data_IF_657867627282
#
_entry.id   IF_657867627282
#
_cell.length_a   1.000
_cell.length_b   1.000
_cell.length_c   1.000
_cell.angle_alpha   90.00
_cell.angle_beta   90.00
_cell.angle_gamma   90.00
#
_symmetry.space_group_name_H-M   'P 1'
#
loop_
_entity.id
_entity.type
_entity.pdbx_description
1 polymer ?
#
# COMPACT_ATOMS: atom_id res chain seq x y z
N UNK A 1 17.85 6.66 40.26
CA UNK A 1 16.66 5.40 39.31
C UNK A 1 15.26 6.73 39.31
N UNK A 2 15.63 6.30 37.75
CA UNK A 2 14.41 6.69 36.55
C UNK A 2 14.71 6.20 35.40
N UNK A 3 14.59 5.40 35.25
CA UNK A 3 14.11 4.17 33.82
C UNK A 3 12.72 3.77 33.49
N UNK A 4 11.92 3.82 34.65
CA UNK A 4 10.68 3.22 34.42
C UNK A 4 9.49 3.88 33.52
N UNK A 5 9.74 5.33 32.65
CA UNK A 5 8.77 5.80 32.14
C UNK A 5 8.89 5.90 30.72
N UNK A 6 9.85 5.16 29.86
CA UNK A 6 9.60 5.03 28.15
C UNK A 6 9.59 3.84 27.58
N UNK A 7 8.86 3.27 28.68
CA UNK A 7 8.48 1.32 28.14
C UNK A 7 6.70 1.25 28.22
N UNK A 8 5.88 2.45 27.29
CA UNK A 8 4.49 2.53 27.27
C UNK A 8 3.93 2.44 26.13
N UNK A 9 5.48 2.74 24.54
CA UNK A 9 4.49 2.53 23.54
C UNK A 9 4.45 1.61 22.80
N UNK A 10 5.04 0.34 22.95
CA UNK A 10 5.25 -1.20 22.62
C UNK A 10 3.94 -2.05 22.74
N UNK A 11 2.92 -1.03 22.80
CA UNK A 11 1.76 -1.98 23.26
C UNK A 11 0.17 -1.50 23.16
N UNK A 12 0.29 -1.80 21.35
CA UNK A 12 -0.94 -2.03 20.77
C UNK A 12 -0.42 -3.32 19.67
N UNK A 13 -0.05 -4.43 20.14
CA UNK A 13 -0.61 -5.74 20.36
C UNK A 13 -2.02 -6.15 20.10
N UNK A 14 -2.57 -5.24 19.14
CA UNK A 14 -3.83 -6.21 18.89
C UNK A 14 -3.75 -7.23 17.89
N UNK A 15 -3.98 -8.73 18.53
CA UNK A 15 -4.19 -9.91 18.47
C UNK A 15 -5.55 -9.49 17.66
N UNK A 16 -5.18 -9.26 16.22
CA UNK A 16 -6.46 -9.28 15.24
C UNK A 16 -6.02 -9.57 14.13
N UNK A 17 -6.88 -11.07 13.49
CA UNK A 17 -6.90 -11.89 12.62
C UNK A 17 -5.96 -12.08 11.84
N UNK A 18 -5.66 -13.48 11.38
CA UNK A 18 -4.96 -14.38 10.32
C UNK A 18 -6.49 -14.74 9.37
N UNK A 19 -7.18 -13.85 9.33
CA UNK A 19 -8.33 -13.60 8.17
C UNK A 19 -8.89 -12.95 7.61
N UNK A 20 -7.92 -11.24 7.74
CA UNK A 20 -8.83 -10.44 7.32
C UNK A 20 -9.11 -10.55 5.80
N UNK A 21 -10.15 -10.51 5.89
CA UNK A 21 -11.01 -9.98 4.47
C UNK A 21 -10.29 -9.60 3.59
N UNK A 22 -9.53 -9.64 2.18
CA UNK A 22 -9.56 -8.54 0.96
C UNK A 22 -11.31 -7.82 0.83
N UNK A 23 -10.95 -6.84 1.07
CA UNK A 23 -12.48 -5.32 0.64
C UNK A 23 -11.96 -4.98 -0.78
N UNK A 24 -12.46 -5.20 -1.46
CA UNK A 24 -12.59 -4.25 -2.78
C UNK A 24 -12.14 -2.91 -2.62
N UNK A 25 -11.60 -2.40 -3.36
CA UNK A 25 -11.98 -0.67 -3.68
C UNK A 25 -12.99 -0.25 -3.26
N UNK A 26 -12.98 0.65 -2.48
CA UNK A 26 -14.47 0.94 -1.91
C UNK A 26 -14.95 2.62 -2.88
N UNK A 27 -16.26 2.66 -2.36
CA UNK A 27 -16.94 4.10 -3.13
C UNK A 27 -17.84 4.62 -1.79
N UNK A 28 -17.75 5.63 -1.58
CA UNK A 28 -18.75 6.83 -1.11
C UNK A 28 -19.62 7.20 -1.81
N UNK A 29 -21.10 7.08 -1.05
CA UNK A 29 -21.85 6.96 -1.74
C UNK A 29 -22.11 8.33 -2.93
N UNK A 30 -21.43 9.21 -1.85
CA UNK A 30 -21.54 11.12 -3.25
C UNK A 30 -20.23 10.77 -4.27
N UNK A 31 -19.65 9.47 -4.05
CA UNK A 31 -18.49 9.39 -5.10
C UNK A 31 -19.62 8.41 -6.16
N UNK A 32 -20.06 7.54 -5.81
CA UNK A 32 -21.05 7.13 -6.79
C UNK A 32 -22.20 7.61 -7.25
N UNK A 33 -22.72 8.49 -6.83
CA UNK A 33 -23.64 9.02 -7.18
C UNK A 33 -22.80 10.07 -8.68
N UNK A 34 -22.15 10.96 -8.12
CA UNK A 34 -20.96 11.49 -8.95
C UNK A 34 -21.04 10.98 -10.33
N UNK A 35 -20.02 9.49 -10.05
CA UNK A 35 -19.16 9.17 -11.28
C UNK A 35 -21.17 8.25 -12.25
N UNK A 36 -22.11 8.30 -11.68
CA UNK A 36 -23.52 7.34 -12.40
C UNK A 36 -23.74 8.65 -12.79
N UNK A 37 -23.61 10.02 -12.34
CA UNK A 37 -24.75 11.27 -13.32
C UNK A 37 -23.56 11.12 -14.11
N UNK A 38 -22.41 11.18 -14.29
CA UNK A 38 -21.48 12.12 -15.26
C UNK A 38 -21.53 10.66 -15.90
N UNK A 39 -21.68 8.93 -16.14
CA UNK A 39 -21.73 8.04 -17.25
C UNK A 39 -22.50 8.28 -17.68
N UNK A 40 -23.99 8.58 -17.01
CA UNK A 40 -25.58 8.20 -18.04
C UNK A 40 -25.43 9.50 -19.09
N UNK A 41 -24.70 10.75 -18.80
CA UNK A 41 -24.57 11.80 -19.94
C UNK A 41 -23.17 11.56 -21.22
N UNK A 42 -22.32 10.55 -20.65
CA UNK A 42 -21.07 10.09 -21.52
C UNK A 42 -20.72 8.93 -21.43
N UNK A 43 -22.19 8.52 -21.88
CA UNK A 43 -21.96 6.16 -21.88
C UNK A 43 -20.42 5.90 -22.83
N UNK A 44 -20.13 6.75 -23.64
CA UNK A 44 -18.85 6.47 -23.92
C UNK A 44 -17.21 6.24 -23.16
N UNK A 45 -17.59 6.72 -22.10
CA UNK A 45 -16.79 7.18 -20.99
C UNK A 45 -16.77 5.87 -19.41
N UNK A 46 -15.22 5.83 -19.20
CA UNK A 46 -15.53 5.18 -18.26
C UNK A 46 -14.88 6.02 -17.00
N UNK A 47 -15.09 5.43 -15.61
CA UNK A 47 -14.22 5.89 -14.65
C UNK A 47 -13.15 5.22 -14.04
N UNK A 48 -12.20 6.37 -14.80
CA UNK A 48 -10.65 5.11 -14.47
C UNK A 48 -9.80 5.82 -13.48
N UNK A 49 -9.55 4.36 -12.68
CA UNK A 49 -8.49 4.41 -11.72
C UNK A 49 -6.68 4.18 -12.14
N UNK A 50 -5.86 4.62 -11.81
CA UNK A 50 -4.41 4.49 -11.97
C UNK A 50 -3.41 4.66 -11.02
N UNK A 51 -2.57 4.06 -10.73
CA UNK A 51 -1.60 3.79 -9.77
C UNK A 51 -0.17 4.51 -10.70
N UNK A 52 0.49 5.59 -10.13
CA UNK A 52 1.12 6.25 -11.23
C UNK A 52 2.50 5.86 -10.04
N UNK A 53 3.51 4.99 -10.62
CA UNK A 53 4.84 4.54 -9.38
C UNK A 53 5.55 5.69 -10.55
N UNK A 54 5.83 6.65 -9.55
CA UNK A 54 7.28 7.33 -10.15
C UNK A 54 8.38 7.06 -9.19
N UNK A 55 9.74 7.36 -9.08
CA UNK A 55 10.82 6.74 -8.44
C UNK A 55 10.94 6.94 -7.41
N UNK A 56 10.45 8.07 -6.43
CA UNK A 56 10.11 7.98 -4.96
C UNK A 56 8.90 8.22 -4.58
N UNK A 57 7.32 8.20 -5.65
CA UNK A 57 6.17 8.10 -4.50
C UNK A 57 5.27 7.49 -5.62
N UNK A 58 4.34 6.89 -5.26
CA UNK A 58 3.01 6.25 -5.91
C UNK A 58 1.94 7.36 -5.59
N UNK A 59 1.27 7.75 -6.81
CA UNK A 59 0.23 8.34 -6.85
C UNK A 59 -0.97 8.05 -7.47
N UNK A 60 -2.17 7.28 -6.89
CA UNK A 60 -3.30 7.20 -7.88
C UNK A 60 -4.01 8.52 -8.45
N UNK A 61 -4.56 8.45 -9.84
CA UNK A 61 -5.24 9.03 -10.70
C UNK A 61 -6.11 8.84 -11.08
N UNK A 62 -7.62 9.24 -10.58
CA UNK A 62 -8.72 9.00 -10.99
C UNK A 62 -9.44 9.80 -11.48
N UNK A 63 -10.05 9.74 -12.62
CA UNK A 63 -10.94 10.67 -13.56
C UNK A 63 -11.75 9.76 -15.09
N UNK A 64 -12.53 10.50 -15.70
CA UNK A 64 -13.00 10.03 -17.04
C UNK A 64 -12.11 9.96 -18.23
N UNK A 65 -12.37 8.75 -18.45
CA UNK A 65 -11.19 8.64 -20.00
C UNK A 65 -11.99 7.88 -20.94
N UNK A 66 -11.91 7.68 -22.31
CA UNK A 66 -12.69 6.78 -22.92
C UNK A 66 -13.06 5.04 -22.58
N UNK A 67 -13.97 4.34 -22.89
CA UNK A 67 -13.67 3.38 -22.45
C UNK A 67 -12.84 2.41 -22.89
N UNK A 68 -11.98 1.65 -22.58
CA UNK A 68 -11.27 0.71 -22.74
C UNK A 68 -11.79 -1.11 -22.62
N UNK A 69 -12.79 -1.09 -22.00
CA UNK A 69 -13.17 -2.40 -21.98
C UNK A 69 -12.30 -3.33 -20.44
N UNK A 70 -11.25 -2.85 -19.95
CA UNK A 70 -10.44 -3.22 -18.55
C UNK A 70 -11.67 -3.86 -17.70
N UNK A 71 -11.89 -5.31 -17.61
CA UNK A 71 -13.08 -6.26 -16.45
C UNK A 71 -11.60 -6.42 -15.53
N UNK A 72 -12.52 -6.01 -14.20
CA UNK A 72 -11.94 -5.55 -13.01
C UNK A 72 -12.23 -7.01 -12.26
N UNK A 73 -11.28 -7.54 -11.08
CA UNK A 73 -11.55 -8.54 -10.26
C UNK A 73 -12.73 -8.67 -9.63
N UNK A 74 -12.78 -7.38 -9.13
CA UNK A 74 -14.34 -7.47 -8.24
C UNK A 74 -15.13 -6.38 -8.47
N UNK A 75 -16.36 -6.42 -8.45
CA UNK A 75 -17.94 -6.21 -8.47
C UNK A 75 -18.12 -5.15 -7.97
N UNK A 76 -18.21 -3.38 -8.53
CA UNK A 76 -18.48 -2.15 -8.26
C UNK A 76 -19.80 -1.86 -8.44
N UNK A 77 -20.03 -0.92 -7.82
CA UNK A 77 -21.60 -0.15 -8.02
C UNK A 77 -21.25 0.61 -9.30
N UNK A 78 -20.61 0.63 -9.52
CA UNK A 78 -20.08 1.97 -10.93
C UNK A 78 -19.42 0.77 -12.48
N UNK A 79 -19.30 1.54 -13.06
CA UNK A 79 -18.52 1.27 -14.61
C UNK A 79 -16.87 1.93 -14.28
N UNK A 80 -16.06 0.93 -13.55
CA UNK A 80 -14.52 1.06 -12.95
C UNK A 80 -14.11 0.48 -14.31
N UNK A 81 -13.23 1.60 -14.40
CA UNK A 81 -11.47 0.95 -15.31
C UNK A 81 -10.27 0.80 -14.42
N UNK A 82 -9.91 -0.45 -14.28
CA UNK A 82 -8.77 -0.43 -13.37
C UNK A 82 -7.67 -1.48 -13.67
N UNK A 83 -6.58 -1.41 -13.71
CA UNK A 83 -5.62 -2.49 -14.08
C UNK A 83 -5.58 -3.85 -12.91
N UNK A 84 -5.71 -4.47 -12.98
CA UNK A 84 -5.39 -5.85 -11.97
C UNK A 84 -4.48 -5.46 -11.09
N UNK A 85 -3.25 -5.25 -11.35
CA UNK A 85 -1.95 -4.69 -10.78
C UNK A 85 -2.68 -3.87 -9.41
N UNK A 86 -2.96 -3.22 -10.45
CA UNK A 86 -3.53 -2.00 -9.39
C UNK A 86 -4.81 -1.71 -8.48
N UNK A 87 -5.92 -2.48 -9.17
CA UNK A 87 -6.72 -3.24 -8.10
C UNK A 87 -6.56 -3.83 -7.08
N UNK A 88 -5.73 -4.59 -6.91
CA UNK A 88 -5.12 -5.37 -6.06
C UNK A 88 -4.50 -4.59 -5.07
N UNK A 89 -3.45 -3.49 -5.44
CA UNK A 89 -2.88 -2.70 -4.44
C UNK A 89 -3.89 -1.63 -3.61
N UNK A 90 -5.30 -1.67 -4.18
CA UNK A 90 -5.93 -0.23 -3.86
C UNK A 90 -6.55 -0.87 -2.56
N UNK A 91 -7.23 -2.46 -2.50
CA UNK A 91 -7.88 -2.90 -2.06
C UNK A 91 -8.07 -2.36 -0.60
N UNK A 92 -9.24 -2.96 -0.05
CA UNK A 92 -9.50 -1.88 1.20
C UNK A 92 -9.56 0.22 1.45
N UNK A 93 -8.99 0.07 0.15
CA UNK A 93 -9.15 1.56 0.46
C UNK A 93 -10.07 2.41 -0.46
N UNK A 94 -10.42 3.50 0.06
CA UNK A 94 -11.99 4.42 0.00
C UNK A 94 -11.26 5.35 -1.27
N UNK A 95 -12.28 5.26 -2.41
CA UNK A 95 -12.46 6.77 -2.91
C UNK A 95 -13.95 7.26 -2.31
N UNK A 96 -13.60 9.06 -2.28
CA UNK A 96 -14.38 9.58 -2.19
C UNK A 96 -14.69 10.96 -3.21
N UNK A 97 -15.88 11.98 -3.43
CA UNK A 97 -16.14 12.72 -3.40
C UNK A 97 -16.18 13.58 -2.56
N UNK A 98 -15.22 14.86 -2.68
CA UNK A 98 -14.95 16.54 -2.08
C UNK A 98 -16.34 17.23 -2.93
N UNK A 99 -17.61 17.14 -2.51
CA UNK A 99 -18.04 18.43 -2.77
C UNK A 99 -17.69 20.16 -2.59
N UNK A 100 -16.53 20.22 -2.06
CA UNK A 100 -16.24 21.73 -2.26
C UNK A 100 -15.14 21.82 -3.18
N UNK A 101 -14.53 21.07 -3.59
CA UNK A 101 -13.17 21.18 -3.93
C UNK A 101 -13.51 20.36 -5.16
N UNK A 102 -14.34 19.70 -5.81
CA UNK A 102 -14.87 19.05 -6.76
C UNK A 102 -13.83 18.20 -7.50
N UNK A 103 -13.68 17.63 -6.57
CA UNK A 103 -12.15 16.61 -6.67
C UNK A 103 -12.62 15.15 -6.07
N UNK A 104 -12.16 14.21 -6.53
CA UNK A 104 -12.50 12.30 -6.03
C UNK A 104 -10.59 13.05 -4.90
N UNK A 105 -11.02 12.17 -3.53
CA UNK A 105 -10.27 11.64 -2.56
C UNK A 105 -10.46 10.92 -2.44
N UNK A 106 -8.43 9.77 -2.15
CA UNK A 106 -8.41 8.43 -2.09
C UNK A 106 -7.89 8.49 -0.89
N UNK A 107 -8.77 7.61 -0.10
CA UNK A 107 -8.18 7.22 1.53
C UNK A 107 -7.82 5.65 1.75
N UNK A 108 -6.01 5.44 2.00
CA UNK A 108 -5.56 4.42 1.74
C UNK A 108 -6.27 3.89 3.20
N UNK A 109 -6.23 2.47 3.42
CA UNK A 109 -6.73 1.77 4.33
C UNK A 109 -5.53 0.66 4.88
N UNK A 110 -4.66 0.97 5.35
CA UNK A 110 -2.89 0.56 5.31
C UNK A 110 -2.56 0.11 6.61
N UNK A 111 -2.67 -1.36 7.10
CA UNK A 111 -1.89 -1.65 8.33
C UNK A 111 -0.61 -2.27 7.93
N UNK A 112 0.29 -1.97 8.82
CA UNK A 112 1.62 -2.62 8.93
C UNK A 112 1.98 -3.24 10.10
N UNK A 113 2.39 -4.56 9.93
CA UNK A 113 3.18 -5.07 11.33
C UNK A 113 4.52 -5.62 11.07
N UNK A 114 5.60 -4.78 11.62
CA UNK A 114 6.96 -5.11 11.56
C UNK A 114 7.33 -5.57 12.67
N UNK A 115 7.97 -7.07 12.66
CA UNK A 115 9.14 -7.87 13.84
C UNK A 115 10.02 -7.77 12.79
N UNK A 116 11.70 -7.58 14.28
CA UNK A 116 12.21 -7.84 13.41
C UNK A 116 13.21 -9.38 14.22
N UNK A 117 13.57 -10.02 13.57
CA UNK A 117 13.97 -11.19 13.93
C UNK A 117 15.86 -11.06 14.21
N UNK A 118 16.30 -11.58 15.74
CA UNK A 118 17.65 -11.23 15.75
C UNK A 118 18.57 -12.31 15.32
N UNK A 119 18.08 -13.06 15.54
CA UNK A 119 19.00 -14.30 15.47
C UNK A 119 19.19 -14.51 13.62
N UNK A 120 18.75 -14.18 12.88
CA UNK A 120 18.28 -14.14 11.41
C UNK A 120 18.00 -13.11 10.66
N UNK A 121 18.78 -11.94 11.47
CA UNK A 121 19.23 -10.68 11.00
C UNK A 121 18.00 -10.12 9.80
N UNK A 122 16.93 -10.38 10.27
CA UNK A 122 15.81 -10.37 9.34
C UNK A 122 14.32 -9.34 9.92
N UNK A 123 14.05 -8.60 8.89
CA UNK A 123 12.85 -7.88 9.16
C UNK A 123 11.43 -8.77 8.81
N UNK A 124 10.47 -8.95 9.70
CA UNK A 124 9.08 -9.95 8.85
C UNK A 124 8.31 -8.93 8.87
N UNK A 125 7.89 -8.32 7.91
CA UNK A 125 6.63 -7.32 7.27
C UNK A 125 5.57 -7.97 6.81
N UNK A 126 4.35 -7.60 7.75
CA UNK A 126 2.88 -8.18 7.43
C UNK A 126 1.81 -7.08 6.86
N UNK A 127 1.43 -6.64 6.03
CA UNK A 127 0.77 -5.67 5.50
C UNK A 127 -0.25 -6.23 5.39
N UNK A 128 -1.55 -5.51 5.55
CA UNK A 128 -3.03 -5.67 5.40
C UNK A 128 -3.50 -5.99 3.68
N UNK A 129 -2.22 -6.09 2.80
CA UNK A 129 -2.58 -5.71 1.09
C UNK A 129 -1.30 -6.53 0.48
N UNK A 130 -2.20 -7.04 -0.64
CA UNK A 130 -0.96 -7.93 -1.49
C UNK A 130 -0.43 -7.39 -2.66
N UNK A 131 0.66 -7.13 -2.98
CA UNK A 131 1.23 -6.50 -4.26
C UNK A 131 1.10 -7.07 -5.46
N UNK A 132 0.77 -8.41 -5.32
CA UNK A 132 0.56 -9.72 -6.03
C UNK A 132 -0.60 -10.53 -6.08
N UNK A 133 -1.48 -11.23 -7.37
CA UNK A 133 -2.65 -11.58 -7.13
C UNK A 133 -2.26 -13.02 -6.81
N UNK A 134 -1.19 -13.91 -6.80
CA UNK A 134 -1.04 -15.38 -6.17
C UNK A 134 0.06 -15.07 -5.14
N UNK A 135 0.39 -15.90 -4.21
CA UNK A 135 0.79 -16.25 -3.14
C UNK A 135 2.35 -16.90 -3.59
N UNK A 136 2.98 -16.41 -5.03
CA UNK A 136 3.76 -17.14 -5.11
C UNK A 136 5.21 -16.56 -4.70
N UNK A 137 6.42 -17.56 -4.29
CA UNK A 137 7.08 -16.58 -3.54
C UNK A 137 7.29 -15.96 -4.43
N UNK A 138 8.20 -14.55 -3.91
CA UNK A 138 9.76 -13.74 -4.66
C UNK A 138 10.59 -13.50 -3.99
N UNK A 139 11.67 -13.43 -5.17
CA UNK A 139 12.63 -13.66 -3.98
C UNK A 139 13.84 -12.34 -5.18
N UNK A 140 14.30 -11.47 -4.49
CA UNK A 140 15.34 -10.44 -5.09
C UNK A 140 16.04 -10.36 -3.66
N UNK A 141 17.73 -10.42 -4.64
CA UNK A 141 18.95 -9.93 -4.40
C UNK A 141 19.43 -8.98 -4.38
N UNK A 142 20.57 -8.37 -3.73
CA UNK A 142 21.24 -7.43 -3.82
C UNK A 142 21.86 -7.51 -5.10
N UNK A 143 22.65 -9.11 -5.55
CA UNK A 143 23.47 -9.19 -6.85
C UNK A 143 22.51 -9.44 -7.93
N UNK A 144 21.02 -9.46 -7.58
CA UNK A 144 20.44 -9.20 -8.75
C UNK A 144 19.79 -7.88 -9.23
N UNK A 145 20.08 -7.27 -7.95
CA UNK A 145 19.03 -5.94 -8.58
C UNK A 145 17.39 -6.02 -7.24
N UNK A 146 16.94 -4.89 -7.11
CA UNK A 146 15.49 -5.08 -7.17
C UNK A 146 14.88 -4.31 -7.59
N UNK A 147 13.49 -4.38 -7.75
CA UNK A 147 12.79 -4.22 -9.02
C UNK A 147 12.20 -3.18 -8.90
N UNK A 148 12.33 -2.05 -10.05
CA UNK A 148 12.58 -0.72 -9.93
C UNK A 148 11.19 -0.12 -9.13
N UNK A 149 10.17 -0.94 -9.01
CA UNK A 149 8.60 -0.60 -8.35
C UNK A 149 9.17 -1.12 -6.49
N UNK A 150 10.11 -1.51 -6.48
CA UNK A 150 10.08 -2.10 -4.77
C UNK A 150 10.33 -0.22 -3.82
N UNK A 151 9.90 -0.51 -2.75
CA UNK A 151 10.05 0.50 -2.33
C UNK A 151 11.08 1.52 -1.31
N UNK A 152 12.10 0.50 -0.84
CA UNK A 152 13.11 0.33 -0.07
C UNK A 152 13.99 0.05 -0.75
N UNK A 153 14.70 1.85 -1.21
CA UNK A 153 15.72 2.05 -1.78
C UNK A 153 17.46 1.57 -1.02
N UNK A 154 18.34 1.35 -1.72
CA UNK A 154 19.71 0.48 -1.31
C UNK A 154 20.14 1.67 -0.56
N UNK A 155 19.96 2.70 -0.29
CA UNK A 155 21.13 3.65 -0.19
C UNK A 155 20.78 4.45 1.57
N UNK A 156 19.73 3.55 2.27
CA UNK A 156 19.25 3.91 3.55
C UNK A 156 19.74 2.36 4.13
N UNK A 157 19.23 0.81 3.57
CA UNK A 157 19.14 0.40 4.38
C UNK A 157 19.94 -0.96 3.60
N UNK A 158 21.09 -1.34 3.90
CA UNK A 158 21.71 -2.34 3.65
C UNK A 158 21.09 -3.75 3.06
N UNK A 159 19.98 -4.18 2.49
CA UNK A 159 19.22 -4.85 2.14
C UNK A 159 19.89 -5.96 1.22
N UNK A 160 19.72 -7.30 1.75
CA UNK A 160 21.21 -8.36 1.22
C UNK A 160 19.77 -9.23 0.23
N UNK A 161 18.68 -9.33 1.23
CA UNK A 161 17.69 -10.31 0.03
C UNK A 161 16.36 -10.06 0.68
N UNK A 162 15.15 -9.83 -0.16
CA UNK A 162 13.88 -9.66 -0.08
C UNK A 162 13.02 -11.09 -0.42
N UNK A 163 11.81 -11.48 0.20
CA UNK A 163 11.28 -12.14 0.01
C UNK A 163 9.74 -11.95 0.31
N UNK A 164 9.30 -12.03 -0.75
CA UNK A 164 7.66 -11.63 -0.76
C UNK A 164 6.95 -12.73 -1.16
N UNK A 165 6.05 -12.89 0.02
CA UNK A 165 4.81 -14.24 -0.32
C UNK A 165 3.60 -13.40 0.10
N UNK A 166 2.48 -12.91 -0.75
CA UNK A 166 1.56 -12.41 -0.56
C UNK A 166 1.49 -11.06 0.38
N UNK A 167 0.92 -10.80 1.18
CA UNK A 167 0.92 -10.46 2.04
C UNK A 167 2.45 -10.11 3.63
N UNK A 168 3.25 -11.19 3.35
CA UNK A 168 3.91 -11.28 4.26
C UNK A 168 5.68 -10.69 3.49
N UNK A 169 6.33 -9.93 3.94
CA UNK A 169 7.68 -9.80 3.50
C UNK A 169 8.88 -9.74 4.48
N UNK A 170 9.97 -10.62 3.57
CA UNK A 170 10.65 -10.78 4.50
C UNK A 170 12.08 -9.94 4.36
N UNK A 171 12.92 -9.11 4.97
CA UNK A 171 13.76 -8.25 4.35
C UNK A 171 15.31 -8.50 5.41
N UNK A 172 15.95 -9.09 4.58
CA UNK A 172 17.22 -9.84 5.16
C UNK A 172 18.57 -8.99 5.26
N UNK A 173 18.83 -7.92 6.05
CA UNK A 173 19.98 -7.17 6.04
C UNK A 173 21.65 -8.21 5.77
N UNK A 174 22.30 -7.13 5.38
CA UNK A 174 23.72 -7.65 5.23
C UNK A 174 24.34 -7.86 6.01
N UNK A 175 24.52 -6.51 7.00
CA UNK A 175 24.89 -6.72 8.49
C UNK A 175 24.13 -6.58 9.29
N UNK A 176 24.66 -7.00 10.69
CA UNK A 176 23.82 -6.79 11.96
C UNK A 176 24.65 -5.55 12.59
N UNK A 177 23.25 -4.94 13.22
CA UNK A 177 23.26 -3.60 13.25
C UNK A 177 22.96 -3.48 15.25
N UNK A 178 23.08 -2.41 15.66
CA UNK A 178 22.98 -1.74 17.23
C UNK A 178 21.40 -1.76 17.33
N UNK A 179 20.78 -2.34 18.85
CA UNK A 179 19.66 -1.77 19.08
C UNK A 179 18.94 -0.50 18.58
N UNK A 180 19.74 0.43 18.35
CA UNK A 180 19.78 2.23 18.24
C UNK A 180 18.96 2.25 16.68
N UNK A 181 19.98 1.30 15.89
CA UNK A 181 20.10 1.22 14.34
C UNK A 181 19.12 0.28 13.96
N UNK A 182 18.87 -0.47 14.72
CA UNK A 182 17.59 -1.83 14.04
C UNK A 182 16.63 -0.75 13.79
N UNK A 183 15.91 0.21 15.17
CA UNK A 183 15.18 1.25 15.28
C UNK A 183 14.81 2.19 13.64
N UNK A 184 15.57 2.65 13.99
CA UNK A 184 15.77 3.63 12.78
C UNK A 184 15.69 2.71 11.52
N UNK A 185 15.84 1.52 10.96
CA UNK A 185 15.77 1.03 9.88
C UNK A 185 13.91 0.24 9.80
N UNK A 186 13.90 -0.01 11.19
CA UNK A 186 12.28 -0.55 10.85
C UNK A 186 11.52 0.76 10.84
N UNK A 187 11.88 2.11 11.34
CA UNK A 187 11.22 3.26 10.85
C UNK A 187 11.32 3.70 9.44
N UNK A 188 12.14 3.43 9.40
CA UNK A 188 12.72 3.35 7.72
C UNK A 188 11.78 2.75 6.70
N UNK A 189 11.75 1.56 6.98
CA UNK A 189 10.55 0.16 6.10
C UNK A 189 9.26 1.06 6.58
N UNK A 190 8.81 1.08 7.71
CA UNK A 190 7.29 1.96 7.97
C UNK A 190 6.93 2.91 6.84
N UNK A 191 7.96 3.90 7.07
CA UNK A 191 7.75 4.56 6.17
C UNK A 191 7.66 4.96 4.42
N UNK A 192 8.48 3.58 4.31
CA UNK A 192 8.79 3.87 3.03
C UNK A 192 7.09 2.89 2.36
N UNK A 193 6.95 1.59 3.15
CA UNK A 193 6.12 0.79 2.79
C UNK A 193 4.90 1.41 2.97
N UNK A 194 4.60 2.49 3.93
CA UNK A 194 3.51 3.02 3.90
C UNK A 194 3.29 4.22 2.87
N UNK A 195 4.28 5.22 2.31
CA UNK A 195 4.23 5.50 1.38
C UNK A 195 4.06 4.99 -0.19
N UNK A 196 4.26 3.77 -0.07
CA UNK A 196 4.21 2.89 -1.02
C UNK A 196 2.64 2.61 -1.67
N UNK A 197 1.88 2.74 -0.69
CA UNK A 197 0.98 2.00 -0.40
C UNK A 197 -0.44 3.44 -0.26
N UNK A 198 0.31 4.71 0.14
CA UNK A 198 -0.45 5.69 0.68
C UNK A 198 -0.38 7.01 0.60
N UNK A 199 0.69 7.59 -0.15
CA UNK A 199 0.88 8.75 -0.31
C UNK A 199 -0.13 9.63 -1.30
N UNK A 200 -0.58 10.17 -0.61
CA UNK A 200 -1.88 10.92 -0.68
C UNK A 200 -1.42 12.71 -0.04
N UNK A 201 -1.94 13.46 -0.78
CA UNK A 201 -1.40 15.20 0.12
C UNK A 201 -2.59 14.84 1.39
N UNK A 202 -1.65 14.89 2.42
CA UNK A 202 -1.90 15.39 3.57
C UNK A 202 -3.23 15.76 3.84
N UNK A 203 -4.38 15.35 4.44
CA UNK A 203 -5.92 16.36 4.92
C UNK A 203 -5.14 17.61 5.41
N UNK A 204 -5.24 18.75 5.06
CA UNK A 204 -4.89 19.66 5.73
C UNK A 204 -6.17 19.92 6.67
N UNK A 205 -6.30 20.14 7.63
CA UNK A 205 -7.55 20.01 8.34
C UNK A 205 -7.61 21.93 9.15
#
# INVERSE_FOLDING_TARGET
MNSLLVSIQNLFCILRNRSKLIYPLRFSEGAVSTIRTHLIKRPETAFQVKLERKHEHTKVQVGYDRKKGIKTIHSYPIELEISKEDEICLEGSMIDWDSEKHEFKIYPDVDLEIKYNVILNRFEIQVNRSVFEDNKVRIYTEATGFPSWFPLRDRILKINKVIIRGRIWKLTLMDRYQSEENMKIESSIVNEILDYFSNFPIRQS
#
